data_IF_549007621593
#
_entry.id   IF_549007621593
#
_cell.length_a   1.000
_cell.length_b   1.000
_cell.length_c   1.000
_cell.angle_alpha   90.00
_cell.angle_beta   90.00
_cell.angle_gamma   90.00
#
_symmetry.space_group_name_H-M   'P 1'
#
loop_
_entity.id
_entity.type
_entity.pdbx_description
1 polymer ?
#
# COMPACT_ATOMS: atom_id res chain seq x y z
N UNK A 1 -11.08 1.41 -14.44
CA UNK A 1 -10.04 1.55 -13.26
C UNK A 1 -8.74 0.27 -13.45
N UNK A 2 -9.63 -1.08 -13.93
CA UNK A 2 -8.42 -2.17 -14.33
C UNK A 2 -7.82 -1.68 -15.10
N UNK A 3 -8.26 -1.21 -16.71
CA UNK A 3 -7.73 -0.93 -18.03
C UNK A 3 -7.06 0.32 -17.76
N UNK A 4 -6.57 0.89 -16.76
CA UNK A 4 -5.37 2.21 -16.95
C UNK A 4 -6.13 3.48 -16.94
N UNK A 5 -7.55 3.79 -17.43
CA UNK A 5 -8.18 4.75 -17.38
C UNK A 5 -8.19 5.75 -16.60
N UNK A 6 -7.20 4.76 -15.32
CA UNK A 6 -7.66 6.47 -13.89
C UNK A 6 -5.47 6.25 -13.71
N UNK A 7 -4.89 5.75 -14.16
CA UNK A 7 -3.64 6.08 -14.20
C UNK A 7 -2.91 4.18 -13.07
N UNK A 8 -1.82 4.19 -13.93
CA UNK A 8 -1.39 2.92 -13.84
C UNK A 8 -1.12 2.47 -12.26
N UNK A 9 -0.74 3.22 -11.64
CA UNK A 9 -0.69 2.68 -10.03
C UNK A 9 -1.93 2.28 -9.41
N UNK A 10 -3.18 3.14 -9.78
CA UNK A 10 -4.48 2.32 -9.66
C UNK A 10 -5.24 0.69 -10.21
N UNK A 11 -4.86 0.78 -11.18
CA UNK A 11 -4.87 -0.13 -12.21
C UNK A 11 -4.01 -1.48 -11.62
N UNK A 12 -2.89 -1.39 -11.05
CA UNK A 12 -1.67 -2.22 -10.70
C UNK A 12 -2.63 -2.66 -9.29
N UNK A 13 -3.23 -1.61 -8.18
CA UNK A 13 -3.93 -1.72 -7.06
C UNK A 13 -5.00 -2.52 -7.22
N UNK A 14 -5.82 -2.18 -8.25
CA UNK A 14 -7.22 -2.63 -8.39
C UNK A 14 -6.94 -4.08 -8.57
N UNK A 15 -6.05 -4.47 -9.80
CA UNK A 15 -6.06 -5.74 -10.24
C UNK A 15 -5.55 -6.34 -9.06
N UNK A 16 -4.86 -6.23 -7.87
CA UNK A 16 -4.55 -7.21 -7.21
C UNK A 16 -5.38 -7.56 -6.22
N UNK A 17 -6.45 -6.01 -5.88
CA UNK A 17 -7.39 -6.61 -5.33
C UNK A 17 -8.56 -7.77 -5.84
N UNK A 18 -9.23 -7.66 -7.30
CA UNK A 18 -9.40 -8.17 -7.93
C UNK A 18 -9.16 -9.92 -7.99
N UNK A 19 -7.91 -9.69 -7.98
CA UNK A 19 -6.98 -11.53 -8.09
C UNK A 19 -7.51 -11.60 -6.67
N UNK A 20 -6.83 -11.47 -5.48
CA UNK A 20 -7.58 -11.95 -4.21
C UNK A 20 -9.08 -12.35 -4.08
N UNK A 21 -9.73 -11.53 -4.21
CA UNK A 21 -11.16 -11.42 -4.40
C UNK A 21 -11.40 -12.93 -5.60
N UNK A 22 -10.99 -12.88 -6.25
CA UNK A 22 -11.16 -14.15 -6.83
C UNK A 22 -10.73 -15.62 -5.91
N UNK A 23 -9.65 -15.33 -5.87
CA UNK A 23 -8.80 -16.53 -4.62
C UNK A 23 -9.55 -16.73 -3.63
N UNK A 24 -10.07 -15.89 -3.17
CA UNK A 24 -10.64 -15.80 -1.77
C UNK A 24 -12.49 -16.14 -2.17
N UNK A 25 -12.77 -16.44 -3.01
CA UNK A 25 -14.37 -16.32 -3.57
C UNK A 25 -15.28 -15.25 -3.07
N UNK A 26 -14.60 -13.85 -2.83
CA UNK A 26 -15.65 -12.90 -2.75
C UNK A 26 -16.18 -12.06 -3.75
N UNK A 27 -17.57 -12.01 -3.24
CA UNK A 27 -18.94 -11.26 -4.54
C UNK A 27 -18.57 -10.40 -4.31
N UNK A 28 -18.00 -9.50 -3.67
CA UNK A 28 -18.33 -8.40 -3.53
C UNK A 28 -16.92 -7.65 -2.03
N UNK A 29 -16.58 -6.57 -2.97
CA UNK A 29 -16.06 -5.45 -2.27
C UNK A 29 -16.58 -4.36 -1.05
N UNK A 30 -16.06 -4.36 -0.06
CA UNK A 30 -16.33 -2.86 0.64
C UNK A 30 -15.93 -1.66 0.62
N UNK A 31 -16.89 -0.91 0.47
CA UNK A 31 -16.90 0.47 0.91
C UNK A 31 -16.11 0.97 2.29
N UNK A 32 -14.73 1.69 1.84
CA UNK A 32 -14.63 2.17 3.20
C UNK A 32 -14.36 3.62 3.26
N UNK A 33 -14.25 4.32 3.89
CA UNK A 33 -14.10 5.62 4.66
C UNK A 33 -12.82 6.19 4.97
N UNK A 34 -11.95 5.00 5.70
CA UNK A 34 -10.63 5.80 5.97
C UNK A 34 -9.84 4.01 5.83
N UNK A 35 -8.51 3.86 5.94
CA UNK A 35 -7.49 2.78 6.54
C UNK A 35 -6.54 3.15 7.12
N UNK A 36 -6.42 1.95 8.00
CA UNK A 36 -4.91 1.79 8.76
C UNK A 36 -3.93 0.79 7.96
N UNK A 37 -3.27 1.32 7.97
CA UNK A 37 -2.07 0.26 7.06
C UNK A 37 -1.03 -0.22 8.17
N UNK A 38 -0.94 -1.81 8.10
CA UNK A 38 -0.39 -2.64 9.26
C UNK A 38 0.90 -3.08 8.29
N UNK A 39 1.62 -3.74 8.56
CA UNK A 39 2.83 -4.44 8.41
C UNK A 39 3.61 -3.99 7.25
N UNK A 40 3.84 -2.35 7.07
CA UNK A 40 4.47 -1.54 6.31
C UNK A 40 6.06 -1.43 6.89
N UNK A 41 6.64 -1.92 7.88
CA UNK A 41 7.73 -1.89 8.13
C UNK A 41 8.80 -2.73 7.10
N UNK A 42 10.24 -2.43 6.92
CA UNK A 42 11.33 -2.42 6.06
C UNK A 42 11.27 -3.91 6.93
N UNK A 43 11.37 -4.72 8.21
CA UNK A 43 11.16 -5.87 9.19
C UNK A 43 10.03 -6.54 8.01
N UNK A 44 9.17 -5.94 8.07
CA UNK A 44 7.86 -7.17 7.37
C UNK A 44 7.45 -7.03 5.96
N UNK A 45 7.84 -6.30 5.20
CA UNK A 45 8.00 -6.05 4.14
C UNK A 45 9.42 -6.71 2.98
N UNK A 46 10.67 -6.03 3.54
CA UNK A 46 11.75 -6.33 3.01
C UNK A 46 12.06 -5.58 1.78
N UNK A 47 12.94 -6.18 0.84
CA UNK A 47 13.29 -4.92 -0.44
C UNK A 47 12.53 -4.96 -1.24
N UNK A 48 11.93 -6.47 -1.50
CA UNK A 48 10.22 -6.69 -2.38
C UNK A 48 9.19 -5.84 -2.31
N UNK A 49 8.76 -5.64 -0.78
CA UNK A 49 7.80 -4.52 -0.69
C UNK A 49 8.16 -3.53 -1.05
N UNK A 50 9.15 -2.66 -0.23
CA UNK A 50 9.95 -1.48 -0.39
C UNK A 50 9.91 -1.37 -2.07
N UNK A 51 10.25 -1.70 -2.74
CA UNK A 51 10.89 -1.94 -4.43
C UNK A 51 9.23 -1.86 -4.62
N UNK A 52 7.93 -2.56 -4.36
CA UNK A 52 6.56 -2.19 -4.70
C UNK A 52 5.78 -1.04 -4.26
N UNK A 53 6.28 -0.57 -2.94
CA UNK A 53 5.99 1.07 -2.71
C UNK A 53 6.30 1.94 -3.88
N UNK A 54 7.63 1.49 -3.87
CA UNK A 54 8.57 3.16 -4.75
C UNK A 54 7.72 3.05 -5.87
N UNK A 55 7.70 2.16 -6.67
CA UNK A 55 6.86 1.65 -7.91
C UNK A 55 5.79 2.23 -8.25
N UNK A 56 5.02 2.02 -7.09
CA UNK A 56 3.12 2.39 -7.18
C UNK A 56 3.56 4.51 -7.02
N UNK A 57 4.52 4.69 -6.08
CA UNK A 57 4.91 6.38 -6.06
C UNK A 57 5.16 6.26 -7.31
N UNK A 58 6.15 5.88 -8.05
CA UNK A 58 6.82 6.73 -9.49
C UNK A 58 5.41 6.49 -10.60
N UNK A 59 4.44 5.62 -10.67
CA UNK A 59 3.44 5.30 -11.39
C UNK A 59 2.33 6.46 -11.00
N UNK A 60 2.62 7.06 -10.29
CA UNK A 60 1.70 8.68 -9.76
C UNK A 60 0.88 8.00 -8.30
N UNK A 61 0.88 7.12 -7.74
CA UNK A 61 -0.10 6.49 -6.92
C UNK A 61 -0.12 7.28 -6.06
N UNK A 62 -1.42 8.10 -5.78
CA UNK A 62 -1.90 8.77 -4.49
C UNK A 62 -3.08 7.71 -3.64
N UNK A 63 -3.37 8.36 -2.44
CA UNK A 63 -4.47 7.45 -1.36
C UNK A 63 -5.50 8.33 -1.83
N UNK A 64 -7.07 7.18 -1.98
CA UNK A 64 -7.90 7.86 -2.04
C UNK A 64 -8.69 8.03 -0.82
N UNK A 65 -8.39 7.84 0.41
CA UNK A 65 -8.63 7.76 1.47
C UNK A 65 -8.39 8.27 2.59
N UNK A 66 -8.72 8.74 3.45
CA UNK A 66 -7.33 8.54 4.77
C UNK A 66 -7.00 7.87 5.22
N UNK A 67 -5.50 8.01 4.59
CA UNK A 67 -5.01 6.54 5.10
C UNK A 67 -3.79 6.79 6.48
N UNK A 68 -3.80 5.79 7.23
CA UNK A 68 -2.70 5.76 8.49
C UNK A 68 -1.99 5.24 8.49
N UNK A 69 -0.89 5.29 8.62
CA UNK A 69 -0.04 4.02 9.05
C UNK A 69 0.62 3.80 10.94
N UNK A 70 1.32 2.60 11.48
CA UNK A 70 2.08 2.65 12.42
C UNK A 70 3.19 3.39 12.76
N UNK A 71 3.36 4.35 13.55
CA UNK A 71 4.31 5.48 13.81
C UNK A 71 5.44 4.77 13.59
N UNK A 72 6.61 5.32 13.52
CA UNK A 72 8.06 5.28 13.17
C UNK A 72 8.54 4.08 14.45
N UNK A 73 9.06 3.19 14.26
CA UNK A 73 9.96 2.29 15.74
C UNK A 73 10.65 3.20 16.20
N UNK A 74 11.30 4.15 15.63
CA UNK A 74 12.48 4.47 15.41
C UNK A 74 12.39 6.28 15.30
N UNK A 75 13.89 6.92 16.34
CA UNK A 75 13.06 8.63 15.66
C UNK A 75 14.19 8.77 14.42
N UNK A 76 13.83 9.38 13.42
CA UNK A 76 13.90 9.56 11.90
C UNK A 76 15.44 10.02 12.10
N UNK A 77 15.30 11.16 12.88
CA UNK A 77 16.47 12.34 13.43
C UNK A 77 17.49 11.36 13.94
N UNK A 78 17.43 11.26 15.07
CA UNK A 78 18.00 10.95 16.36
C UNK A 78 18.75 9.40 16.47
N UNK A 79 17.91 8.22 15.22
CA UNK A 79 18.24 7.09 15.20
C UNK A 79 19.61 6.76 15.49
N UNK A 80 20.48 7.13 15.10
CA UNK A 80 22.06 6.91 14.87
C UNK A 80 22.63 7.08 16.42
N UNK A 81 21.95 8.27 17.25
CA UNK A 81 22.42 8.14 18.81
C UNK A 81 21.65 7.00 19.97
N UNK A 82 20.29 6.05 19.13
CA UNK A 82 19.59 5.09 19.67
C UNK A 82 20.31 3.80 19.59
N UNK A 83 21.46 3.19 18.81
CA UNK A 83 22.01 2.33 18.47
C UNK A 83 21.95 1.70 17.27
#
# INVERSE_FOLDING_TARGET
MLDGELGEAKALAMKLVAALGDVFGAKRTVRVKSVQISGVSYKTIGDHGLEFVVDLRDKGGKFSVPSTINPAGMDLENWRRMG
#
